data_IF_214258980845
#
_entry.id   IF_214258980845
#
_cell.length_a   1.000
_cell.length_b   1.000
_cell.length_c   1.000
_cell.angle_alpha   90.00
_cell.angle_beta   90.00
_cell.angle_gamma   90.00
#
_symmetry.space_group_name_H-M   'P 1'
#
loop_
_entity.id
_entity.type
_entity.pdbx_description
1 polymer ?
#
# COMPACT_ATOMS: atom_id res chain seq x y z
N UNK A 1 -6.54 -1.35 11.97
CA UNK A 1 -5.22 -1.67 11.30
C UNK A 1 -4.81 -3.34 11.97
N UNK A 2 -4.85 -4.03 10.86
CA UNK A 2 -4.39 -4.99 11.03
C UNK A 2 -3.00 -5.30 11.80
N UNK A 3 -2.72 -6.12 13.20
CA UNK A 3 -1.67 -5.91 14.00
C UNK A 3 -1.04 -7.19 13.61
N UNK A 4 -0.69 -7.56 12.68
CA UNK A 4 0.40 -8.69 11.93
C UNK A 4 0.95 -7.89 10.90
N UNK A 5 0.22 -6.70 10.19
CA UNK A 5 0.78 -5.81 9.12
C UNK A 5 1.89 -5.00 10.33
N UNK A 6 2.39 -5.01 11.08
CA UNK A 6 3.53 -4.63 11.83
C UNK A 6 4.66 -5.24 11.79
N UNK A 7 4.65 -6.67 11.21
CA UNK A 7 5.89 -7.10 11.07
C UNK A 7 6.18 -6.59 9.44
N UNK A 8 5.12 -6.54 8.76
CA UNK A 8 5.40 -5.46 7.09
C UNK A 8 6.12 -4.26 7.04
N UNK A 9 6.11 -3.00 8.32
CA UNK A 9 6.09 -1.92 8.42
C UNK A 9 7.55 -1.71 8.71
N UNK A 10 8.09 -0.62 8.40
CA UNK A 10 9.28 -0.33 8.60
C UNK A 10 9.31 1.62 9.11
N UNK A 11 10.40 1.73 9.47
CA UNK A 11 10.51 3.22 9.80
C UNK A 11 10.80 4.19 8.26
N UNK A 12 10.32 4.99 8.04
CA UNK A 12 10.17 5.77 7.01
C UNK A 12 11.26 7.29 6.82
N UNK A 13 11.93 7.09 8.37
CA UNK A 13 13.06 7.88 8.33
C UNK A 13 14.62 7.41 7.55
N UNK A 14 15.66 8.36 7.72
CA UNK A 14 16.63 7.82 7.04
C UNK A 14 17.88 7.05 7.95
N UNK A 15 17.93 5.40 8.38
CA UNK A 15 18.47 5.02 8.63
C UNK A 15 18.22 3.84 8.25
N UNK A 16 18.75 2.38 8.57
CA UNK A 16 18.70 1.49 8.18
C UNK A 16 17.30 0.44 8.45
N UNK A 17 17.10 -0.72 8.22
CA UNK A 17 15.42 -0.73 7.85
C UNK A 17 15.46 -2.01 8.61
N UNK A 18 14.64 -1.59 9.73
CA UNK A 18 13.96 -2.37 10.84
C UNK A 18 12.82 -2.32 10.95
N UNK A 19 12.39 -3.00 12.43
CA UNK A 19 11.31 -3.45 12.74
C UNK A 19 10.46 -2.31 13.05
N UNK A 20 9.41 -2.66 13.50
CA UNK A 20 8.47 -1.91 14.15
C UNK A 20 7.82 -2.08 15.41
N UNK A 21 7.24 -1.07 16.72
CA UNK A 21 6.78 -2.03 17.26
C UNK A 21 5.44 -1.44 17.64
N UNK A 22 4.24 -1.82 17.51
CA UNK A 22 2.93 -1.57 18.02
C UNK A 22 2.28 -1.78 19.25
N UNK A 23 2.50 -0.56 19.73
CA UNK A 23 1.70 -0.08 20.88
C UNK A 23 0.29 0.31 21.18
N UNK A 24 -0.88 -1.03 21.11
CA UNK A 24 -2.44 -0.36 21.23
C UNK A 24 -3.18 -0.46 22.34
N UNK A 25 -3.50 0.84 22.15
CA UNK A 25 -4.46 1.53 23.35
C UNK A 25 -5.63 0.90 23.22
N UNK A 26 -6.19 0.93 21.89
CA UNK A 26 -7.63 0.19 21.70
C UNK A 26 -7.77 -0.86 20.35
N UNK A 27 -8.21 -2.04 21.03
CA UNK A 27 -8.11 -2.63 19.65
C UNK A 27 -9.05 -4.14 19.87
N UNK A 28 -10.08 -4.14 18.66
CA UNK A 28 -10.96 -5.57 18.89
C UNK A 28 -9.82 -6.98 17.78
N UNK A 29 -9.81 -7.70 18.73
CA UNK A 29 -9.11 -8.68 17.98
C UNK A 29 -7.63 -8.20 17.89
N UNK A 30 -7.42 -8.81 16.53
CA UNK A 30 -6.16 -8.33 16.18
C UNK A 30 -6.27 -7.03 15.23
N UNK A 31 -7.56 -6.66 15.05
CA UNK A 31 -7.76 -4.74 14.46
C UNK A 31 -7.63 -4.25 15.72
N UNK A 32 -6.42 -3.31 15.82
CA UNK A 32 -5.85 -2.06 16.73
C UNK A 32 -6.58 -0.97 16.11
N UNK A 33 -7.77 -0.43 16.94
CA UNK A 33 -8.05 1.13 16.72
C UNK A 33 -7.59 2.32 17.03
N UNK A 34 -6.85 2.74 18.08
CA UNK A 34 -6.10 3.60 18.25
C UNK A 34 -4.80 3.22 19.25
N UNK A 35 -3.66 3.66 18.90
CA UNK A 35 -2.31 3.27 19.61
C UNK A 35 -0.98 4.04 18.94
N UNK A 36 -0.02 3.40 19.50
CA UNK A 36 0.99 3.99 18.04
C UNK A 36 2.36 3.42 17.62
N UNK A 37 2.47 3.48 16.59
CA UNK A 37 3.71 2.72 16.24
C UNK A 37 5.06 3.32 16.94
N UNK A 38 6.30 2.29 17.00
CA UNK A 38 7.19 3.07 17.76
C UNK A 38 8.20 2.52 16.84
N UNK A 39 9.30 3.30 16.36
CA UNK A 39 10.14 2.52 16.16
C UNK A 39 11.95 2.58 17.19
N UNK A 40 12.56 1.40 17.48
CA UNK A 40 13.21 0.99 18.35
C UNK A 40 14.90 2.09 18.22
N UNK A 41 15.16 1.75 16.59
CA UNK A 41 16.03 2.78 16.22
C UNK A 41 16.44 4.52 16.00
N UNK A 42 15.42 4.53 16.19
CA UNK A 42 15.46 6.35 16.10
C UNK A 42 14.55 7.00 16.76
N UNK A 43 13.83 6.09 17.69
CA UNK A 43 12.64 6.39 18.64
C UNK A 43 11.51 7.11 18.44
N UNK A 44 11.17 7.53 16.65
CA UNK A 44 10.24 8.02 16.37
C UNK A 44 9.05 7.07 16.53
N UNK A 45 7.44 8.19 16.31
CA UNK A 45 6.45 7.64 17.15
C UNK A 45 5.58 7.87 16.02
N UNK A 46 4.68 6.63 15.54
CA UNK A 46 3.49 6.81 14.65
C UNK A 46 2.13 6.93 15.90
N UNK A 47 1.19 8.31 15.12
CA UNK A 47 0.17 7.47 15.75
C UNK A 47 -1.01 6.80 15.29
N UNK A 48 -1.33 5.47 15.73
CA UNK A 48 -2.48 4.97 15.05
C UNK A 48 -3.70 5.66 15.58
N UNK A 49 -4.94 6.41 14.61
CA UNK A 49 -5.81 6.75 14.90
C UNK A 49 -7.08 6.31 13.84
N UNK A 50 -7.74 6.10 14.60
CA UNK A 50 -9.89 5.42 13.85
C UNK A 50 -8.89 4.14 13.18
N UNK A 51 -7.66 3.58 13.00
CA UNK A 51 -6.95 2.17 12.47
C UNK A 51 -6.28 2.46 11.50
N UNK A 52 -5.87 3.79 11.40
CA UNK A 52 -5.16 4.39 10.39
C UNK A 52 -3.69 5.07 10.99
N UNK A 53 -2.60 4.12 10.58
CA UNK A 53 -1.31 4.35 10.97
C UNK A 53 -0.73 5.98 10.03
N UNK A 54 -0.47 6.89 10.95
CA UNK A 54 0.04 8.26 10.64
C UNK A 54 1.51 8.25 10.67
N UNK A 55 2.55 8.15 9.44
CA UNK A 55 3.87 8.01 9.77
C UNK A 55 4.01 9.68 8.99
N UNK A 56 3.41 10.50 8.94
CA UNK A 56 3.41 12.36 8.49
C UNK A 56 2.22 12.66 8.13
N UNK A 57 2.58 13.45 7.58
CA UNK A 57 1.06 14.60 7.09
C UNK A 57 1.62 14.46 6.10
N UNK A 58 0.15 14.40 4.93
CA UNK A 58 -0.28 14.13 3.40
C UNK A 58 -0.53 15.15 3.08
N UNK A 59 -0.83 16.35 1.61
CA UNK A 59 -1.70 17.47 1.20
C UNK A 59 -3.13 16.13 1.04
N UNK A 60 -4.25 16.53 1.55
CA UNK A 60 -5.57 16.07 1.25
C UNK A 60 -5.80 16.35 -0.13
N UNK A 61 -6.26 14.91 -1.36
CA UNK A 61 -6.34 14.60 -2.47
C UNK A 61 -8.09 14.88 -2.54
N UNK A 62 -8.43 15.55 -3.50
CA UNK A 62 -10.13 15.33 -4.13
C UNK A 62 -10.14 14.16 -4.86
N UNK A 63 -11.14 12.94 -4.80
CA UNK A 63 -11.10 11.90 -5.21
C UNK A 63 -11.34 12.88 -6.91
N UNK A 64 -10.89 11.49 -7.81
CA UNK A 64 -11.52 11.86 -9.33
C UNK A 64 -12.95 11.32 -9.35
N UNK A 65 -13.27 11.76 -10.06
CA UNK A 65 -14.66 11.06 -10.15
C UNK A 65 -15.51 10.11 -11.06
N UNK A 66 -14.12 9.62 -11.75
CA UNK A 66 -14.06 8.62 -12.81
C UNK A 66 -12.69 7.92 -12.18
N UNK A 67 -13.50 6.38 -12.17
CA UNK A 67 -12.24 5.05 -12.30
C UNK A 67 -12.10 4.22 -13.64
N UNK A 68 -10.66 4.52 -14.08
CA UNK A 68 -10.40 3.86 -15.32
C UNK A 68 -10.57 2.34 -15.56
N UNK A 69 -10.93 1.85 -13.96
CA UNK A 69 -11.22 -0.10 -14.06
C UNK A 69 -12.26 0.02 -12.71
N UNK A 70 -12.84 -1.10 -12.83
CA UNK A 70 -13.22 -1.85 -11.15
C UNK A 70 -12.50 -3.06 -10.63
N UNK A 71 -12.82 -3.16 -9.53
CA UNK A 71 -12.35 -4.00 -8.26
C UNK A 71 -12.05 -4.90 -9.21
N UNK A 72 -12.71 -5.70 -9.83
CA UNK A 72 -12.93 -6.74 -10.25
C UNK A 72 -12.18 -6.75 -11.53
N UNK A 73 -11.08 -6.22 -12.51
CA UNK A 73 -10.33 -5.62 -12.92
C UNK A 73 -9.27 -5.65 -12.52
N UNK A 74 -8.92 -4.69 -11.37
CA UNK A 74 -7.81 -4.31 -10.76
C UNK A 74 -7.08 -5.97 -9.81
N UNK A 75 -8.02 -6.53 -9.40
CA UNK A 75 -7.89 -8.13 -8.72
C UNK A 75 -7.08 -8.88 -10.06
N UNK A 76 -7.59 -8.98 -11.42
CA UNK A 76 -6.87 -9.76 -12.58
C UNK A 76 -5.99 -9.15 -12.88
N UNK A 77 -5.71 -7.68 -12.69
CA UNK A 77 -4.98 -7.30 -13.09
C UNK A 77 -3.25 -7.74 -12.71
N UNK A 78 -3.70 -7.28 -11.10
CA UNK A 78 -2.56 -8.11 -9.96
C UNK A 78 -1.93 -9.49 -9.92
N UNK A 79 -3.07 -10.13 -10.64
CA UNK A 79 -2.81 -11.69 -10.62
C UNK A 79 -2.29 -12.44 -9.59
N UNK A 80 -2.62 -12.32 -8.63
CA UNK A 80 -2.62 -12.95 -7.38
C UNK A 80 -3.19 -14.18 -7.01
N UNK A 81 -2.48 -14.93 -6.41
CA UNK A 81 -2.69 -16.52 -7.03
C UNK A 81 -2.37 -17.20 -5.10
N UNK A 82 -3.07 -17.85 -4.57
CA UNK A 82 -2.64 -18.27 -3.48
C UNK A 82 -3.42 -17.09 -1.80
N UNK A 83 -2.94 -17.82 -0.49
CA UNK A 83 -3.06 -17.08 0.81
C UNK A 83 -2.13 -16.66 1.31
N UNK A 84 -2.70 -15.22 2.08
CA UNK A 84 -1.85 -14.67 2.53
C UNK A 84 -1.01 -13.47 2.13
N UNK A 85 -0.39 -12.84 3.11
CA UNK A 85 0.17 -11.18 2.45
C UNK A 85 -0.33 -10.48 2.53
N UNK A 86 0.07 -9.40 1.73
CA UNK A 86 -0.44 -8.13 1.69
C UNK A 86 -0.63 -7.15 0.44
N UNK A 87 -1.56 -6.76 -0.09
CA UNK A 87 -1.02 -5.68 -1.65
C UNK A 87 -1.26 -4.23 -0.98
N UNK A 88 -0.92 -3.77 -1.39
CA UNK A 88 -0.49 -1.97 -1.44
C UNK A 88 -1.41 -1.34 -2.80
N UNK A 89 -2.71 -0.71 -2.17
CA UNK A 89 -2.93 0.32 -2.90
C UNK A 89 -2.51 1.71 -2.57
N UNK A 90 -2.01 2.52 -3.41
CA UNK A 90 -1.64 3.93 -2.95
C UNK A 90 -1.96 5.37 -4.08
N UNK A 91 -2.57 6.27 -3.02
CA UNK A 91 -3.08 7.18 -3.87
C UNK A 91 -4.39 7.05 -4.45
N UNK A 92 -5.06 7.19 -5.83
CA UNK A 92 -6.50 7.26 -6.00
C UNK A 92 -6.82 5.26 -6.50
N UNK A 93 -5.86 4.78 -6.60
CA UNK A 93 -5.86 3.28 -6.64
C UNK A 93 -6.40 2.81 -5.64
N UNK A 94 -5.91 3.41 -4.12
CA UNK A 94 -6.60 3.16 -2.61
C UNK A 94 -8.47 3.50 -2.89
N UNK A 95 -8.87 3.66 -3.77
CA UNK A 95 -10.23 4.17 -3.71
C UNK A 95 -10.97 2.14 -3.95
N UNK A 96 -10.46 1.35 -4.39
CA UNK A 96 -10.92 0.06 -4.54
C UNK A 96 -10.49 -0.91 -3.25
N UNK A 97 -10.01 -0.27 -1.96
CA UNK A 97 -9.36 -1.09 -1.66
C UNK A 97 -10.20 -2.13 -0.55
N UNK A 98 -11.38 -1.50 -0.24
CA UNK A 98 -12.55 -2.52 0.22
C UNK A 98 -13.12 -3.41 -0.32
N UNK A 99 -13.85 -2.86 -1.64
CA UNK A 99 -14.13 -3.49 -2.89
C UNK A 99 -13.02 -4.72 -3.25
N UNK A 100 -12.04 -4.84 -3.30
CA UNK A 100 -10.57 -5.78 -3.43
C UNK A 100 -10.56 -6.55 -2.06
N UNK A 101 -10.64 -5.84 -1.20
CA UNK A 101 -10.87 -6.98 -0.07
C UNK A 101 -11.80 -7.77 0.37
N UNK A 102 -12.85 -7.29 -0.15
CA UNK A 102 -14.09 -8.20 0.64
C UNK A 102 -13.97 -9.59 -1.44
N UNK A 103 -13.12 -9.22 -2.40
CA UNK A 103 -13.40 -10.34 -2.89
C UNK A 103 -12.36 -10.99 -3.01
N UNK A 104 -11.16 -10.73 -2.34
CA UNK A 104 -9.87 -11.22 -1.77
C UNK A 104 -9.75 -11.76 -0.25
N UNK A 105 -10.35 -11.90 0.39
CA UNK A 105 -10.65 -12.06 2.30
C UNK A 105 -9.44 -13.18 2.32
N UNK A 106 -8.47 -13.70 1.53
CA UNK A 106 -7.13 -14.34 1.87
C UNK A 106 -6.01 -13.55 1.82
N UNK A 107 -6.33 -12.42 1.36
CA UNK A 107 -4.96 -11.42 1.23
C UNK A 107 -5.42 -9.78 1.40
N UNK A 108 -4.41 -9.49 2.53
CA UNK A 108 -5.16 -8.36 3.34
C UNK A 108 -4.74 -7.36 2.73
N UNK A 109 -5.48 -6.00 2.67
CA UNK A 109 -5.49 -4.40 1.51
C UNK A 109 -4.98 -3.48 2.28
N UNK A 110 -3.41 -3.17 2.07
CA UNK A 110 -2.96 -1.63 2.79
C UNK A 110 -3.29 -0.72 1.47
N UNK A 111 -3.84 0.32 2.87
CA UNK A 111 -4.48 1.46 1.78
C UNK A 111 -3.43 2.47 1.80
N UNK A 112 -2.98 2.98 1.13
CA UNK A 112 -1.54 4.41 1.81
C UNK A 112 -2.38 5.71 0.95
N UNK A 113 -2.52 6.62 1.82
CA UNK A 113 -3.12 7.97 1.04
C UNK A 113 -4.30 7.93 0.26
N UNK A 114 -5.10 7.28 1.27
CA UNK A 114 -6.49 7.06 0.50
C UNK A 114 -7.23 8.25 0.19
N UNK A 115 -7.95 8.65 -0.68
CA UNK A 115 -8.55 10.48 -0.80
C UNK A 115 -10.24 10.06 -0.52
N UNK A 116 -10.45 9.01 0.43
CA UNK A 116 -11.43 8.61 0.91
C UNK A 116 -11.55 8.03 2.32
N UNK A 117 -12.35 7.96 3.05
CA UNK A 117 -12.18 7.27 4.49
C UNK A 117 -13.05 5.72 3.92
N UNK A 118 -12.07 5.27 4.50
CA UNK A 118 -11.98 3.54 4.49
C UNK A 118 -12.22 2.72 5.46
N UNK A 119 -13.09 1.82 5.62
CA UNK A 119 -13.37 1.36 6.67
C UNK A 119 -12.75 0.03 7.54
N UNK A 120 -11.83 0.69 8.28
CA UNK A 120 -10.49 0.02 9.03
C UNK A 120 -10.59 -1.45 9.27
N UNK A 121 -11.59 -1.94 9.56
CA UNK A 121 -12.56 -3.38 9.56
C UNK A 121 -11.95 -3.92 8.33
N UNK A 122 -12.00 -3.59 7.32
CA UNK A 122 -11.50 -4.39 5.70
C UNK A 122 -9.94 -4.36 5.69
N UNK A 123 -9.28 -3.31 5.79
CA UNK A 123 -8.49 -2.39 5.46
C UNK A 123 -7.39 -2.07 6.30
N UNK A 124 -6.33 -1.60 6.26
CA UNK A 124 -5.40 -0.98 6.98
C UNK A 124 -4.89 0.28 6.20
N UNK A 125 -5.71 1.45 6.81
CA UNK A 125 -5.16 2.46 6.31
C UNK A 125 -3.96 3.21 6.70
N UNK A 126 -2.72 3.35 5.61
CA UNK A 126 -1.52 4.31 6.26
C UNK A 126 -1.60 5.81 5.59
N UNK A 127 -1.34 6.56 6.14
CA UNK A 127 -0.89 7.60 5.82
C UNK A 127 0.66 8.19 5.62
N UNK A 128 1.08 8.30 5.23
CA UNK A 128 2.86 8.54 4.81
C UNK A 128 3.32 9.62 3.42
N UNK A 129 4.60 10.32 3.87
CA UNK A 129 4.84 11.90 2.97
C UNK A 129 5.80 10.86 1.80
N UNK A 130 5.92 11.15 0.76
CA UNK A 130 7.24 10.60 -0.12
C UNK A 130 8.13 9.17 -0.16
N UNK A 131 7.21 8.14 1.26
CA UNK A 131 8.18 6.63 0.78
C UNK A 131 7.17 6.24 1.83
N UNK A 132 6.96 4.65 1.49
CA UNK A 132 6.31 3.49 1.94
C UNK A 132 7.05 2.94 3.02
N UNK A 133 5.95 3.19 4.45
CA UNK A 133 6.50 2.95 5.59
C UNK A 133 6.56 0.80 5.77
N UNK A 134 6.86 0.57 4.52
CA UNK A 134 7.04 -1.02 4.10
C UNK A 134 8.12 -1.47 4.08
N UNK A 135 8.49 -2.25 4.24
CA UNK A 135 9.37 -3.28 4.03
C UNK A 135 10.09 -3.99 2.81
N UNK A 136 11.01 -3.12 1.95
CA UNK A 136 11.71 -4.17 1.19
C UNK A 136 10.85 -5.77 0.76
N UNK A 137 10.52 -6.01 -0.61
CA UNK A 137 9.80 -7.42 -0.65
C UNK A 137 8.80 -7.86 0.36
N UNK A 138 8.20 -7.29 0.63
CA UNK A 138 6.87 -7.16 1.23
C UNK A 138 5.94 -7.45 1.31
N UNK A 139 5.50 -7.20 -0.01
CA UNK A 139 3.84 -6.37 -1.02
C UNK A 139 4.14 -7.78 -1.78
N UNK A 140 2.80 -8.24 -1.89
CA UNK A 140 2.24 -9.38 -3.19
C UNK A 140 2.19 -8.52 -4.50
N UNK A 141 1.51 -7.13 -4.35
CA UNK A 141 1.04 -6.60 -5.32
C UNK A 141 1.09 -5.21 -4.62
N UNK A 142 1.29 -4.11 -5.86
CA UNK A 142 0.95 -2.69 -5.59
C UNK A 142 0.35 -1.89 -6.71
N UNK A 143 -0.36 -1.43 -6.25
CA UNK A 143 -1.53 -0.34 -7.33
C UNK A 143 -1.53 0.72 -6.99
N UNK A 144 -0.65 1.98 -8.12
CA UNK A 144 -0.10 3.42 -7.81
C UNK A 144 -0.90 3.85 -8.72
N UNK A 145 -2.34 4.50 -7.59
CA UNK A 145 -3.00 5.89 -8.59
C UNK A 145 -2.47 6.79 -9.00
N UNK A 146 -3.43 7.38 -10.06
CA UNK A 146 -2.74 8.80 -10.80
C UNK A 146 -2.03 9.76 -10.25
N UNK A 147 -2.61 10.02 -8.99
CA UNK A 147 -1.85 10.88 -7.99
C UNK A 147 -0.36 10.36 -7.22
N UNK A 148 0.24 9.28 -7.77
CA UNK A 148 1.02 8.52 -7.22
C UNK A 148 2.10 7.64 -7.79
N UNK A 149 1.79 8.33 -9.64
CA UNK A 149 2.26 7.80 -10.48
C UNK A 149 4.10 8.22 -10.69
N UNK A 150 4.20 9.54 -9.87
CA UNK A 150 5.77 9.75 -9.87
C UNK A 150 6.44 9.25 -10.11
N UNK A 151 8.29 9.18 -10.66
CA UNK A 151 9.10 7.99 -10.21
C UNK A 151 9.36 8.06 -8.71
N UNK A 152 9.63 9.16 -7.82
CA UNK A 152 9.68 8.18 -6.63
C UNK A 152 8.68 7.14 -6.19
N UNK A 153 7.33 7.82 -6.27
CA UNK A 153 6.49 6.57 -5.83
C UNK A 153 6.70 5.54 -6.37
N UNK A 154 7.06 5.43 -7.62
CA UNK A 154 7.17 3.90 -8.80
C UNK A 154 8.77 2.97 -8.10
N UNK A 155 9.77 3.81 -8.07
CA UNK A 155 11.07 3.37 -7.24
C UNK A 155 10.46 2.55 -5.77
N UNK A 156 9.50 3.37 -5.39
CA UNK A 156 9.21 2.84 -3.77
C UNK A 156 8.23 1.74 -3.91
N UNK A 157 7.23 1.50 -4.66
CA UNK A 157 6.24 0.61 -4.90
C UNK A 157 6.98 -0.76 -5.13
N UNK A 158 8.04 -0.57 -6.09
CA UNK A 158 9.02 -1.55 -7.12
C UNK A 158 9.84 -2.23 -5.46
N UNK A 159 10.40 -1.14 -4.92
CA UNK A 159 10.95 -1.41 -3.28
C UNK A 159 10.31 -1.92 -2.97
N UNK A 160 9.19 -2.16 -2.24
CA UNK A 160 8.33 -2.78 -1.09
C UNK A 160 7.92 -4.22 -1.98
N UNK A 161 7.44 -4.13 -3.57
CA UNK A 161 7.06 -5.56 -4.34
C UNK A 161 8.27 -6.75 -4.28
N UNK A 162 7.30 -8.01 -3.91
CA UNK A 162 8.35 -9.23 -3.44
C UNK A 162 8.70 -9.48 -5.13
N UNK A 163 9.97 -10.07 -5.58
CA UNK A 163 10.01 -10.49 -6.53
C UNK A 163 9.39 -11.05 -7.74
N UNK A 164 8.88 -11.07 -9.19
CA UNK A 164 8.16 -11.89 -9.98
C UNK A 164 6.65 -11.22 -9.84
N UNK A 165 6.38 -10.74 -8.98
CA UNK A 165 4.84 -10.19 -8.60
C UNK A 165 4.73 -9.14 -9.54
N UNK A 166 3.37 -8.49 -9.74
CA UNK A 166 2.73 -7.29 -10.36
C UNK A 166 2.58 -6.19 -9.22
N UNK A 167 3.13 -5.17 -10.45
CA UNK A 167 2.70 -3.86 -10.41
C UNK A 167 1.63 -2.68 -11.41
N UNK A 168 0.54 -2.61 -10.39
CA UNK A 168 -0.38 -1.61 -11.71
C UNK A 168 -0.09 -0.04 -11.49
N UNK A 169 -0.32 0.73 -12.49
CA UNK A 169 0.34 2.15 -12.05
C UNK A 169 -1.21 2.68 -13.61
N UNK A 170 -1.56 3.51 -12.84
CA UNK A 170 -2.61 4.60 -13.57
C UNK A 170 -2.24 5.86 -14.17
N UNK A 171 -1.01 5.46 -15.22
CA UNK A 171 -0.03 6.12 -16.17
C UNK A 171 0.52 4.74 -16.86
N UNK A 172 -0.01 4.92 -18.68
CA UNK A 172 0.49 4.59 -19.47
C UNK A 172 1.56 5.22 -19.94
N UNK A 173 2.09 6.29 -19.83
CA UNK A 173 3.26 6.95 -19.91
C UNK A 173 4.08 6.51 -18.52
N UNK A 174 3.87 5.92 -17.66
CA UNK A 174 5.11 5.81 -16.59
C UNK A 174 6.42 5.04 -17.36
N UNK A 175 7.59 5.62 -16.45
CA UNK A 175 8.47 4.91 -16.42
C UNK A 175 8.93 3.45 -15.00
N UNK A 176 9.00 2.82 -15.43
CA UNK A 176 9.19 1.64 -13.84
C UNK A 176 10.45 0.83 -14.43
N UNK A 177 11.51 1.42 -13.81
CA UNK A 177 12.65 0.72 -13.39
C UNK A 177 12.85 -0.61 -12.90
N UNK A 178 13.37 -1.43 -12.89
CA UNK A 178 13.29 -2.84 -12.57
C UNK A 178 12.05 -3.79 -12.89
N UNK A 179 11.22 -3.29 -13.39
CA UNK A 179 9.91 -3.85 -13.80
C UNK A 179 9.83 -4.51 -15.83
N UNK A 180 9.25 -5.56 -16.44
CA UNK A 180 8.78 -6.11 -16.97
C UNK A 180 7.56 -5.42 -17.54
N UNK A 181 7.35 -4.68 -18.52
CA UNK A 181 6.20 -4.40 -18.64
C UNK A 181 5.20 -5.73 -19.52
N UNK A 182 3.95 -6.18 -19.07
CA UNK A 182 2.91 -7.21 -19.34
C UNK A 182 2.16 -6.44 -20.32
N UNK A 183 1.69 -4.92 -20.20
CA UNK A 183 0.32 -4.78 -20.58
C UNK A 183 0.84 -3.14 -20.65
N UNK A 184 0.17 -2.10 -21.34
CA UNK A 184 -0.02 -0.59 -21.35
C UNK A 184 -1.28 -0.53 -22.08
N UNK A 185 -1.75 0.65 -21.71
CA UNK A 185 -2.72 1.23 -22.52
C UNK A 185 -3.59 1.46 -21.60
N UNK A 186 -4.86 2.32 -22.21
CA UNK A 186 -6.48 3.14 -21.35
C UNK A 186 -5.85 3.97 -20.28
N UNK A 187 -4.79 4.37 -20.13
CA UNK A 187 -4.30 5.14 -19.22
C UNK A 187 -3.99 4.42 -17.95
N UNK A 188 -3.11 2.84 -18.27
CA UNK A 188 -2.66 2.09 -16.97
C UNK A 188 -1.27 1.48 -18.00
N UNK A 189 -0.43 1.07 -17.00
CA UNK A 189 0.25 0.28 -17.26
C UNK A 189 0.21 -1.10 -16.06
N UNK A 190 0.60 -2.12 -16.67
CA UNK A 190 1.14 -3.12 -15.98
C UNK A 190 2.00 -3.99 -16.30
N UNK A 191 2.80 -4.31 -14.63
CA UNK A 191 4.42 -4.75 -15.48
C UNK A 191 4.46 -6.14 -13.36
N UNK A 192 5.41 -6.59 -14.12
CA UNK A 192 5.67 -7.44 -13.16
C UNK A 192 7.47 -6.74 -12.82
N UNK A 193 7.86 -7.35 -11.40
CA UNK A 193 8.82 -7.10 -10.89
C UNK A 193 9.91 -7.83 -11.70
N UNK A 194 11.05 -7.67 -11.99
CA UNK A 194 12.39 -8.27 -12.21
C UNK A 194 12.69 -9.61 -11.24
N UNK A 195 12.98 -10.55 -11.42
CA UNK A 195 13.76 -11.07 -10.29
C UNK A 195 14.84 -10.71 -10.49
N UNK A 196 15.42 -10.21 -9.15
CA UNK A 196 16.88 -9.82 -9.22
C UNK A 196 17.23 -10.70 -7.83
#
# INVERSE_FOLDING_TARGET
MLLALTEALCCPLDHDESYVVCVPVEADGSDVKSGVIGCPVCHAEYPIADGAVHFGRVKETSPVESLPYDAAALEAFLGLEGRGGYVALVGDAARHAAALAERMPAVHVVAVNAPIQLPSALVSPLVCPGRLPIRTRSMRAVALGRDAASAGWIAEAVRVLLPGLRIVIEDDQAEAEGVEVLMRGGGMLVGQKRAR
#
